data_IF_679004239452
#
_entry.id   IF_679004239452
#
_cell.length_a   1.000
_cell.length_b   1.000
_cell.length_c   1.000
_cell.angle_alpha   90.00
_cell.angle_beta   90.00
_cell.angle_gamma   90.00
#
_symmetry.space_group_name_H-M   'P 1'
#
loop_
_entity.id
_entity.type
_entity.pdbx_description
1 polymer ?
#
# COMPACT_ATOMS: atom_id res chain seq x y z
N UNK A 1 -4.38 -44.24 21.30
CA UNK A 1 -4.80 -43.34 19.82
C UNK A 1 -4.82 -45.05 18.72
N UNK A 2 -6.39 -45.31 18.50
CA UNK A 2 -6.25 -46.19 18.09
C UNK A 2 -6.12 -46.01 16.75
N UNK A 3 -5.84 -45.09 15.64
CA UNK A 3 -5.94 -44.65 14.64
C UNK A 3 -7.08 -44.35 13.72
N UNK A 4 -8.46 -44.47 14.25
CA UNK A 4 -10.12 -44.84 13.08
C UNK A 4 -10.50 -43.15 12.54
N UNK A 5 -10.75 -42.97 11.89
CA UNK A 5 -10.97 -41.93 11.14
C UNK A 5 -12.90 -42.41 11.27
N UNK A 6 -13.35 -40.70 11.45
CA UNK A 6 -14.53 -40.43 11.26
C UNK A 6 -14.50 -38.96 10.41
N UNK A 7 -16.49 -39.14 9.92
CA UNK A 7 -16.44 -38.06 8.86
C UNK A 7 -17.39 -36.45 10.03
N UNK A 8 -17.19 -36.95 11.16
CA UNK A 8 -17.80 -36.23 11.79
C UNK A 8 -17.36 -36.23 13.38
N UNK A 9 -17.48 -35.22 13.84
CA UNK A 9 -16.38 -35.04 15.69
C UNK A 9 -17.21 -35.78 16.32
N UNK A 10 -17.21 -36.50 17.29
CA UNK A 10 -17.48 -37.27 18.15
C UNK A 10 -17.45 -37.40 19.97
N UNK A 11 -17.82 -37.22 20.82
CA UNK A 11 -17.20 -37.11 22.12
C UNK A 11 -16.17 -38.16 22.57
N UNK A 12 -17.04 -39.08 22.12
CA UNK A 12 -16.38 -41.04 21.68
C UNK A 12 -15.95 -41.52 21.13
N UNK A 13 -14.40 -42.40 20.75
CA UNK A 13 -14.50 -42.69 19.59
C UNK A 13 -15.32 -43.84 19.70
N UNK A 14 -16.01 -44.05 18.56
CA UNK A 14 -17.05 -45.59 18.00
C UNK A 14 -15.52 -46.75 18.36
N UNK A 15 -14.37 -46.68 18.16
CA UNK A 15 -13.31 -48.45 17.73
C UNK A 15 -13.25 -48.51 18.85
N UNK A 16 -12.32 -47.77 19.82
CA UNK A 16 -11.80 -48.23 21.32
C UNK A 16 -12.47 -47.33 22.12
N UNK A 17 -13.67 -46.76 22.36
CA UNK A 17 -14.18 -46.22 23.56
C UNK A 17 -13.65 -45.11 24.20
N UNK A 18 -12.28 -44.46 23.93
CA UNK A 18 -12.25 -43.34 24.38
C UNK A 18 -13.14 -42.08 24.43
N UNK A 19 -12.30 -41.45 25.63
CA UNK A 19 -13.60 -39.62 25.55
C UNK A 19 -12.44 -38.77 25.22
N UNK A 20 -12.58 -37.70 24.38
CA UNK A 20 -12.01 -36.60 23.72
C UNK A 20 -10.81 -36.81 23.36
N UNK A 21 -10.48 -38.06 22.83
CA UNK A 21 -8.73 -38.40 21.80
C UNK A 21 -9.49 -38.28 20.45
N UNK A 22 -10.00 -37.54 20.06
CA UNK A 22 -10.53 -37.25 18.79
C UNK A 22 -9.72 -35.86 18.39
N UNK A 23 -9.34 -35.43 17.18
CA UNK A 23 -8.65 -34.02 16.74
C UNK A 23 -9.33 -34.29 15.57
N UNK A 24 -9.50 -32.87 15.07
CA UNK A 24 -10.15 -32.73 14.00
C UNK A 24 -8.57 -32.20 12.44
N UNK A 25 -8.52 -32.75 11.99
CA UNK A 25 -8.08 -33.06 10.49
C UNK A 25 -8.37 -32.36 9.41
N UNK A 26 -8.12 -31.30 8.78
CA UNK A 26 -8.57 -30.91 7.81
C UNK A 26 -7.45 -31.64 6.69
N UNK A 27 -8.60 -32.73 5.98
CA UNK A 27 -8.36 -33.38 4.58
C UNK A 27 -9.08 -32.82 3.84
N UNK A 28 -7.81 -32.29 2.88
CA UNK A 28 -7.86 -31.80 1.81
C UNK A 28 -8.97 -32.25 0.42
N UNK A 29 -9.82 -32.46 0.28
CA UNK A 29 -10.51 -33.30 -0.70
C UNK A 29 -9.87 -33.24 -2.31
N UNK A 30 -9.49 -34.27 -2.87
CA UNK A 30 -9.08 -34.19 -4.26
C UNK A 30 -10.08 -33.59 -5.09
N UNK A 31 -9.99 -32.82 -5.72
CA UNK A 31 -11.40 -32.25 -6.97
C UNK A 31 -11.61 -33.32 -7.99
N UNK A 32 -13.02 -34.04 -7.75
CA UNK A 32 -13.48 -34.32 -8.95
C UNK A 32 -13.33 -34.35 -10.09
N UNK A 33 -12.82 -35.12 -10.71
CA UNK A 33 -12.64 -35.08 -12.22
C UNK A 33 -14.00 -35.04 -12.90
N UNK A 34 -14.49 -34.06 -13.41
CA UNK A 34 -15.77 -34.64 -14.60
C UNK A 34 -15.03 -34.41 -16.12
N UNK A 35 -14.80 -35.45 -16.69
CA UNK A 35 -14.64 -35.68 -18.01
C UNK A 35 -14.64 -34.61 -19.06
N UNK A 36 -14.09 -33.94 -19.06
CA UNK A 36 -14.48 -32.26 -20.12
C UNK A 36 -13.35 -32.36 -20.98
N UNK A 37 -12.78 -32.58 -22.58
CA UNK A 37 -11.55 -32.49 -23.30
C UNK A 37 -11.86 -31.19 -23.23
N UNK A 38 -11.08 -29.80 -22.55
CA UNK A 38 -10.61 -28.42 -22.61
C UNK A 38 -9.13 -28.76 -22.58
N UNK A 39 -8.34 -27.89 -23.60
CA UNK A 39 -6.87 -27.88 -24.18
C UNK A 39 -6.01 -27.28 -22.67
N UNK A 40 -5.53 -28.04 -21.82
CA UNK A 40 -4.55 -27.36 -20.66
C UNK A 40 -3.71 -26.59 -21.06
N UNK A 41 -4.25 -25.10 -20.34
CA UNK A 41 -3.27 -23.99 -19.86
C UNK A 41 -1.67 -24.52 -19.57
N UNK A 42 -1.13 -24.24 -19.55
CA UNK A 42 0.54 -24.28 -18.56
C UNK A 42 -0.06 -23.54 -17.06
N UNK A 43 0.25 -24.75 -16.44
CA UNK A 43 0.30 -24.54 -14.85
C UNK A 43 1.85 -23.77 -14.59
N UNK A 44 1.79 -22.47 -14.60
CA UNK A 44 3.14 -22.05 -14.16
C UNK A 44 3.15 -22.44 -12.67
N UNK A 45 3.65 -23.29 -12.39
CA UNK A 45 4.37 -24.10 -10.92
C UNK A 45 5.57 -23.26 -10.43
N UNK A 46 5.77 -21.93 -10.61
CA UNK A 46 6.78 -21.57 -9.82
C UNK A 46 7.20 -21.36 -8.12
N UNK A 47 7.42 -22.55 -8.30
CA UNK A 47 8.22 -22.18 -6.94
C UNK A 47 9.34 -21.77 -6.52
N UNK A 48 8.96 -20.47 -6.11
CA UNK A 48 10.46 -19.79 -5.66
C UNK A 48 10.82 -20.69 -4.47
N UNK A 49 12.07 -21.39 -5.19
CA UNK A 49 12.61 -21.80 -3.85
C UNK A 49 12.93 -21.24 -3.14
N UNK A 50 12.69 -21.02 -1.85
CA UNK A 50 12.84 -20.09 -0.35
C UNK A 50 14.81 -20.44 -0.90
N UNK A 51 15.47 -19.24 -1.28
CA UNK A 51 17.16 -19.36 -1.03
C UNK A 51 17.13 -18.52 0.06
N UNK A 52 17.45 -19.17 1.10
CA UNK A 52 18.56 -17.81 2.24
C UNK A 52 19.44 -17.19 1.53
N UNK A 53 19.16 -15.68 1.84
CA UNK A 53 20.82 -15.49 1.44
C UNK A 53 21.53 -14.64 2.41
N UNK A 54 22.71 -14.69 2.08
CA UNK A 54 23.64 -13.98 3.84
C UNK A 54 23.67 -12.35 3.40
N UNK A 55 23.43 -11.93 4.82
CA UNK A 55 23.17 -10.41 4.75
C UNK A 55 24.52 -9.94 4.48
N UNK A 56 25.83 -10.25 4.25
CA UNK A 56 27.08 -9.54 3.45
C UNK A 56 26.77 -9.82 1.46
N UNK A 57 26.39 -10.88 1.05
CA UNK A 57 25.85 -10.98 0.10
C UNK A 57 25.04 -9.92 -0.47
N UNK A 58 24.49 -9.61 0.18
CA UNK A 58 23.43 -7.94 -0.34
C UNK A 58 23.92 -7.42 -0.27
N UNK A 59 24.48 -6.83 -1.59
CA UNK A 59 24.48 -4.98 -2.41
C UNK A 59 23.89 -4.33 -1.86
N UNK A 60 24.00 -2.92 -0.72
CA UNK A 60 23.53 -2.27 -0.88
C UNK A 60 24.33 -0.60 -1.22
N UNK A 61 24.49 -0.31 -2.05
CA UNK A 61 24.69 1.01 -2.66
C UNK A 61 23.48 2.05 -2.04
N UNK A 62 23.81 3.02 -0.85
CA UNK A 62 23.16 3.82 -0.57
C UNK A 62 22.50 4.59 -1.49
N UNK A 63 23.34 5.21 -2.99
CA UNK A 63 22.75 5.70 -4.14
C UNK A 63 21.50 4.99 -4.79
N UNK A 64 21.48 3.60 -4.69
CA UNK A 64 20.74 3.33 -5.39
C UNK A 64 19.03 2.66 -4.61
N UNK A 65 19.51 2.84 -3.18
CA UNK A 65 18.34 2.40 -2.25
C UNK A 65 17.19 3.42 -2.21
N UNK A 66 17.58 5.07 -2.59
CA UNK A 66 16.78 5.62 -2.19
C UNK A 66 16.44 6.73 -3.20
N UNK A 67 15.32 6.87 -3.78
CA UNK A 67 14.84 8.07 -4.59
C UNK A 67 14.98 9.86 -4.05
N UNK A 68 15.46 10.36 -3.99
CA UNK A 68 15.78 11.97 -3.91
C UNK A 68 14.55 12.68 -4.36
N UNK A 69 13.33 13.08 -3.40
CA UNK A 69 12.23 13.76 -3.82
C UNK A 69 12.37 15.28 -4.32
N UNK A 70 13.50 16.03 -4.20
CA UNK A 70 13.45 17.44 -4.36
C UNK A 70 12.79 18.44 -3.72
N UNK A 71 12.08 18.18 -2.66
CA UNK A 71 11.32 18.42 -1.78
C UNK A 71 12.34 18.36 -0.41
N UNK A 72 13.29 19.40 -0.05
CA UNK A 72 14.09 19.19 0.86
C UNK A 72 13.61 19.16 2.48
N UNK A 73 12.47 19.08 3.06
CA UNK A 73 11.50 19.04 3.63
C UNK A 73 11.36 17.61 4.31
N UNK A 74 10.58 16.81 2.98
CA UNK A 74 9.74 16.14 2.97
C UNK A 74 11.57 14.89 3.24
N UNK A 75 12.08 15.12 2.33
CA UNK A 75 13.61 14.51 2.22
C UNK A 75 14.00 14.47 3.63
N UNK A 76 14.27 15.23 4.06
CA UNK A 76 14.68 15.52 5.62
C UNK A 76 13.93 14.32 6.52
N UNK A 77 12.33 14.36 6.36
CA UNK A 77 11.98 13.76 7.61
C UNK A 77 11.47 11.93 7.43
N UNK A 78 12.07 11.94 5.69
CA UNK A 78 12.25 10.68 5.35
C UNK A 78 13.39 9.55 5.82
N UNK A 79 14.49 10.75 5.71
CA UNK A 79 15.41 10.37 6.43
C UNK A 79 16.53 10.01 5.01
N UNK A 80 16.35 11.11 4.15
CA UNK A 80 17.38 11.31 2.48
C UNK A 80 16.43 10.73 1.74
N UNK A 81 15.33 10.89 2.01
CA UNK A 81 14.81 10.20 0.43
C UNK A 81 13.62 9.26 0.43
N UNK A 82 13.15 8.91 -0.28
CA UNK A 82 12.22 7.42 -0.76
C UNK A 82 12.59 6.31 -0.76
N UNK A 83 12.88 5.19 0.11
CA UNK A 83 13.50 4.00 0.15
C UNK A 83 12.63 2.89 -1.02
N UNK A 84 13.14 2.20 -1.80
CA UNK A 84 12.84 1.69 -2.66
C UNK A 84 12.04 0.52 -2.31
N UNK A 85 10.53 0.09 -2.96
CA UNK A 85 9.82 -0.85 -2.70
C UNK A 85 9.58 -0.55 -1.31
N UNK A 86 9.35 0.63 -0.32
CA UNK A 86 8.64 1.09 0.96
C UNK A 86 7.29 1.72 0.78
N UNK A 87 6.53 1.12 1.55
CA UNK A 87 5.77 1.93 1.49
C UNK A 87 5.18 3.20 2.54
N UNK A 88 4.85 4.15 2.20
CA UNK A 88 4.46 4.94 2.62
C UNK A 88 3.36 6.09 2.69
N UNK A 89 2.78 5.74 4.23
CA UNK A 89 1.57 6.49 4.67
C UNK A 89 1.64 7.74 4.68
N UNK A 90 0.81 9.01 4.59
CA UNK A 90 0.65 9.96 4.67
C UNK A 90 -0.90 10.08 5.09
N UNK A 91 -1.07 10.21 6.88
CA UNK A 91 -2.32 10.62 7.20
C UNK A 91 -2.52 12.18 7.17
N UNK A 92 -3.87 12.44 7.58
CA UNK A 92 -4.00 13.79 8.47
C UNK A 92 -5.50 14.28 7.90
N UNK A 93 -6.18 15.42 8.34
CA UNK A 93 -7.23 16.18 8.09
C UNK A 93 -7.54 16.35 6.96
N UNK A 94 -8.44 16.38 6.15
CA UNK A 94 -9.15 16.59 4.91
C UNK A 94 -8.87 17.79 5.01
N UNK A 95 -8.46 18.38 3.68
CA UNK A 95 -8.20 19.72 3.22
C UNK A 95 -6.20 20.02 3.85
N UNK A 96 -5.93 19.32 4.82
CA UNK A 96 -4.57 20.19 4.91
C UNK A 96 -2.95 20.06 3.82
N UNK A 97 -3.55 19.65 2.71
CA UNK A 97 -2.54 19.75 2.04
C UNK A 97 -1.46 18.23 1.34
N UNK A 98 -2.58 16.95 1.90
CA UNK A 98 -1.96 15.59 1.57
C UNK A 98 -1.78 15.85 0.04
N UNK A 99 -2.56 15.88 -0.58
CA UNK A 99 -2.56 15.52 -2.11
C UNK A 99 -1.74 16.71 -2.53
N UNK A 100 -1.90 17.94 -2.56
CA UNK A 100 -0.84 18.82 -2.66
C UNK A 100 0.80 18.34 -2.93
N UNK A 101 1.27 17.88 -1.74
CA UNK A 101 2.62 17.79 -1.60
C UNK A 101 2.55 15.83 -2.22
N UNK A 102 2.07 15.52 -2.40
CA UNK A 102 1.73 14.59 -3.22
C UNK A 102 1.75 14.74 -4.60
N UNK A 103 1.07 15.27 -5.10
CA UNK A 103 1.28 16.06 -6.37
C UNK A 103 2.41 16.89 -6.92
N UNK A 104 2.77 17.66 -5.98
CA UNK A 104 4.10 18.22 -6.04
C UNK A 104 5.51 17.41 -6.47
N UNK A 105 5.96 16.22 -5.33
CA UNK A 105 6.38 15.39 -5.24
C UNK A 105 6.61 14.23 -6.52
N UNK A 106 5.25 13.90 -7.23
CA UNK A 106 5.08 13.81 -8.28
C UNK A 106 5.68 14.32 -9.58
N UNK A 107 5.49 15.99 -9.56
CA UNK A 107 6.12 16.57 -10.46
C UNK A 107 7.87 16.61 -10.79
N UNK A 108 8.54 16.57 -9.31
CA UNK A 108 9.64 16.71 -8.85
C UNK A 108 10.66 15.28 -8.89
N UNK A 109 10.19 14.21 -8.96
CA UNK A 109 10.44 12.88 -9.56
C UNK A 109 10.17 12.53 -11.25
N UNK A 110 8.83 13.21 -11.38
CA UNK A 110 8.54 12.82 -13.11
C UNK A 110 9.86 13.39 -13.63
N UNK A 111 10.67 14.19 -13.32
CA UNK A 111 11.69 14.83 -14.19
C UNK A 111 12.59 14.05 -14.77
N UNK A 112 12.55 12.56 -14.03
CA UNK A 112 13.80 11.46 -14.17
C UNK A 112 12.79 10.32 -14.42
N UNK A 113 11.62 10.20 -13.80
CA UNK A 113 11.15 8.88 -13.59
C UNK A 113 10.08 9.17 -13.51
N UNK A 114 9.06 7.83 -14.15
CA UNK A 114 7.91 6.99 -14.29
C UNK A 114 6.95 7.13 -13.07
N UNK A 115 6.35 8.36 -12.82
CA UNK A 115 5.21 8.08 -11.68
C UNK A 115 3.89 7.47 -12.34
N UNK A 116 3.41 6.82 -11.27
CA UNK A 116 1.72 6.63 -11.64
C UNK A 116 0.76 7.09 -10.41
N UNK A 117 -0.05 8.41 -10.73
CA UNK A 117 -1.41 8.40 -9.97
C UNK A 117 -2.51 7.74 -9.63
N UNK A 118 -2.76 7.46 -8.83
CA UNK A 118 -3.96 6.73 -8.45
C UNK A 118 -4.97 7.44 -8.16
N UNK A 119 -6.19 7.67 -8.21
CA UNK A 119 -7.27 8.74 -7.57
C UNK A 119 -8.74 7.71 -7.37
N UNK A 120 -8.92 7.50 -6.28
CA UNK A 120 -9.93 7.38 -6.15
C UNK A 120 -11.43 8.43 -5.90
N UNK A 121 -10.94 9.25 -5.55
CA UNK A 121 -11.71 10.32 -5.37
C UNK A 121 -12.32 11.63 -6.47
N UNK A 122 -10.88 11.78 -7.06
CA UNK A 122 -11.52 12.84 -8.05
C UNK A 122 -11.00 12.35 -9.96
N UNK A 123 -11.43 12.90 -10.38
CA UNK A 123 -11.27 12.64 -11.67
C UNK A 123 -9.87 12.42 -12.20
N UNK A 124 -9.64 12.37 -13.24
CA UNK A 124 -8.21 12.78 -13.84
C UNK A 124 -8.23 14.03 -14.37
N UNK A 125 -9.19 14.78 -14.75
CA UNK A 125 -9.21 15.96 -15.03
C UNK A 125 -9.48 17.03 -14.28
N UNK A 126 -9.94 17.00 -12.28
CA UNK A 126 -9.63 17.53 -11.84
C UNK A 126 -7.92 17.36 -10.98
N UNK A 127 -7.67 16.43 -11.01
CA UNK A 127 -6.17 16.24 -10.79
C UNK A 127 -5.58 17.21 -11.79
N UNK A 128 -5.69 16.96 -13.02
CA UNK A 128 -4.94 17.91 -14.08
C UNK A 128 -4.81 19.06 -13.27
N UNK A 129 -6.20 19.60 -13.45
CA UNK A 129 -6.54 21.85 -13.13
C UNK A 129 -5.96 21.66 -11.94
N UNK A 130 -4.99 20.68 -10.34
CA UNK A 130 -4.36 20.87 -9.82
C UNK A 130 -3.21 20.94 -10.31
N UNK A 131 -2.36 20.06 -10.88
CA UNK A 131 -1.37 20.13 -11.43
C UNK A 131 -0.71 21.26 -12.32
N UNK A 132 -1.80 21.90 -13.20
CA UNK A 132 -1.68 23.33 -13.65
C UNK A 132 -1.11 24.07 -12.59
N UNK A 133 -2.36 24.52 -11.83
CA UNK A 133 -2.14 25.46 -10.85
C UNK A 133 -0.81 25.75 -9.65
N UNK A 134 -0.31 24.33 -9.81
CA UNK A 134 1.12 23.81 -8.87
C UNK A 134 1.91 23.54 -9.97
N UNK A 135 2.00 24.34 -10.94
CA UNK A 135 2.98 24.08 -12.28
C UNK A 135 3.80 22.66 -12.17
N UNK A 136 3.17 21.85 -11.83
CA UNK A 136 3.52 20.32 -11.83
C UNK A 136 4.09 20.07 -13.21
N UNK A 137 5.47 19.70 -13.19
CA UNK A 137 5.64 19.11 -14.74
C UNK A 137 4.78 17.77 -15.09
N UNK A 138 4.58 17.78 -16.18
CA UNK A 138 3.00 16.70 -16.55
C UNK A 138 3.92 15.78 -17.71
N UNK A 139 5.06 15.19 -18.27
CA UNK A 139 5.56 14.51 -19.40
C UNK A 139 6.11 13.20 -18.78
N UNK A 140 6.10 12.61 -17.10
CA UNK A 140 6.28 11.31 -17.03
C UNK A 140 5.48 10.76 -15.78
N UNK A 141 4.35 11.60 -15.94
CA UNK A 141 2.89 11.32 -15.04
C UNK A 141 1.74 10.55 -15.31
N UNK A 142 1.80 9.55 -15.35
CA UNK A 142 0.01 8.86 -15.61
C UNK A 142 -0.66 8.96 -14.80
N UNK A 143 -1.94 9.63 -14.72
CA UNK A 143 -3.04 9.24 -14.01
C UNK A 143 -4.39 8.67 -14.47
N UNK A 144 -4.69 7.24 -13.35
CA UNK A 144 -5.49 6.76 -13.52
C UNK A 144 -6.92 6.81 -12.12
N UNK A 145 -8.27 6.82 -12.65
CA UNK A 145 -9.27 7.16 -11.76
C UNK A 145 -9.72 5.61 -11.58
N UNK A 146 -9.44 4.88 -10.96
CA UNK A 146 -9.60 3.62 -10.27
C UNK A 146 -9.57 3.44 -9.05
N UNK A 147 -10.45 2.12 -8.19
CA UNK A 147 -10.79 2.38 -7.29
C UNK A 147 -10.60 0.71 -6.87
N UNK A 148 -10.49 -0.79 -7.87
CA UNK A 148 -10.76 -1.75 -8.06
C UNK A 148 -9.08 -2.04 -7.30
N UNK A 149 -8.53 -2.64 -6.40
CA UNK A 149 -7.19 -2.72 -5.64
C UNK A 149 -6.50 -3.92 -6.86
N UNK A 150 -7.38 -4.67 -7.19
CA UNK A 150 -6.83 -5.83 -8.22
C UNK A 150 -6.14 -5.48 -9.76
N UNK A 151 -7.01 -4.62 -10.29
CA UNK A 151 -6.89 -3.90 -11.25
C UNK A 151 -5.49 -2.70 -11.30
N UNK A 152 -5.93 -2.11 -10.30
CA UNK A 152 -4.08 -1.15 -9.98
C UNK A 152 -3.48 -1.92 -9.70
N UNK A 153 -3.31 -2.97 -9.00
CA UNK A 153 -2.00 -4.08 -9.25
C UNK A 153 -1.65 -4.72 -10.26
N UNK A 154 -2.36 -4.91 -11.21
CA UNK A 154 -2.06 -5.49 -12.29
C UNK A 154 -1.54 -4.74 -13.24
N UNK A 155 -2.39 -3.45 -13.15
CA UNK A 155 -1.25 -1.92 -13.86
C UNK A 155 -0.23 -1.68 -13.55
N UNK A 156 0.13 -1.79 -12.40
CA UNK A 156 1.74 -1.33 -11.34
C UNK A 156 2.40 -2.72 -12.27
N UNK A 157 1.56 -3.60 -12.15
CA UNK A 157 3.11 -5.10 -12.18
C UNK A 157 3.10 -4.67 -13.96
N UNK A 158 2.09 -4.21 -14.89
CA UNK A 158 2.53 -4.11 -16.05
C UNK A 158 2.93 -3.06 -16.50
N UNK A 159 3.03 -1.86 -16.14
CA UNK A 159 3.62 -0.65 -16.51
C UNK A 159 4.96 -0.42 -15.67
N UNK A 160 5.33 -1.15 -14.62
CA UNK A 160 6.20 -0.97 -13.63
C UNK A 160 6.66 0.32 -13.39
N UNK A 161 6.00 1.18 -12.87
CA UNK A 161 6.38 2.78 -12.61
C UNK A 161 7.59 2.84 -11.42
N UNK A 162 8.89 3.89 -11.09
CA UNK A 162 8.81 4.19 -10.69
C UNK A 162 8.91 4.56 -9.32
N UNK A 163 7.60 5.13 -9.26
CA UNK A 163 7.03 6.13 -8.04
C UNK A 163 5.40 5.88 -8.19
N UNK A 164 4.56 4.75 -6.76
CA UNK A 164 2.81 5.10 -7.36
C UNK A 164 2.49 5.94 -6.24
N UNK A 165 1.49 6.32 -6.66
CA UNK A 165 0.60 7.39 -5.44
C UNK A 165 -1.10 6.39 -5.71
N UNK A 166 -1.43 6.66 -4.23
CA UNK A 166 -3.08 5.89 -4.12
C UNK A 166 -3.37 6.83 -3.42
N UNK A 167 -4.40 8.15 -3.84
CA UNK A 167 -5.04 8.69 -3.20
C UNK A 167 -6.61 8.82 -3.35
N UNK A 168 -7.26 8.10 -2.17
CA UNK A 168 -7.03 7.20 -0.67
C UNK A 168 -7.11 6.14 -1.04
N UNK A 169 -6.63 5.53 0.37
CA UNK A 169 -6.81 4.38 0.55
C UNK A 169 -8.66 4.21 0.75
N UNK A 170 -9.17 4.98 1.45
CA UNK A 170 -11.02 4.75 2.10
C UNK A 170 -11.03 4.40 0.82
N UNK A 171 -11.02 5.24 -0.55
CA UNK A 171 -11.96 4.85 -1.19
C UNK A 171 -11.84 3.46 -2.61
N UNK A 172 -9.92 2.91 -2.09
CA UNK A 172 -10.27 1.71 -2.64
C UNK A 172 -10.92 0.52 -2.02
N UNK A 173 -10.83 -0.04 -3.36
CA UNK A 173 -12.03 -1.71 -2.65
C UNK A 173 -11.45 -3.38 -3.30
N UNK A 174 -11.69 -4.37 -2.11
CA UNK A 174 -11.22 -5.26 -3.18
C UNK A 174 -12.79 -6.12 -3.43
N UNK A 175 -12.55 -6.64 -4.43
CA UNK A 175 -13.94 -7.05 -4.87
C UNK A 175 -14.87 -8.57 -4.33
N UNK A 176 -13.47 -9.13 -4.01
CA UNK A 176 -13.91 -10.18 -3.36
C UNK A 176 -14.12 -10.26 -1.96
N UNK A 177 -14.18 -8.77 -1.37
CA UNK A 177 -14.47 -8.93 -0.22
C UNK A 177 -15.77 -7.71 -0.10
N UNK A 178 -17.18 -8.70 0.79
CA UNK A 178 -18.38 -7.73 0.43
C UNK A 178 -18.33 -6.64 1.39
N UNK A 179 -17.59 -6.12 2.16
CA UNK A 179 -17.60 -4.84 3.16
C UNK A 179 -17.65 -3.77 2.14
N UNK A 180 -18.32 -2.55 2.22
CA UNK A 180 -17.94 -1.30 1.68
C UNK A 180 -16.60 -0.66 1.74
N UNK A 181 -16.03 0.32 1.19
CA UNK A 181 -15.16 0.61 0.65
C UNK A 181 -15.03 1.92 2.09
N UNK A 182 -13.82 2.06 2.40
CA UNK A 182 -13.46 2.80 3.85
C UNK A 182 -13.65 1.89 5.17
N UNK A 183 -14.06 0.93 5.23
CA UNK A 183 -14.67 0.04 6.77
C UNK A 183 -12.70 -0.60 6.65
N UNK A 184 -12.67 -0.55 8.09
CA UNK A 184 -11.45 -1.38 8.37
C UNK A 184 -11.01 -2.83 7.68
N UNK A 185 -11.82 -3.41 7.47
CA UNK A 185 -11.34 -4.71 6.54
C UNK A 185 -11.26 -4.53 4.83
N UNK A 186 -11.90 -3.63 4.66
CA UNK A 186 -11.41 -2.79 3.03
C UNK A 186 -10.07 -2.51 3.13
N UNK A 187 -9.96 -1.40 3.85
CA UNK A 187 -9.03 -0.92 3.81
C UNK A 187 -7.15 -1.68 4.84
N UNK A 188 -7.81 -2.63 5.38
CA UNK A 188 -6.41 -3.49 5.51
C UNK A 188 -6.24 -4.34 4.31
N UNK A 189 -7.45 -5.26 3.32
CA UNK A 189 -6.84 -6.11 2.44
C UNK A 189 -6.16 -5.12 1.35
N UNK A 190 -6.90 -4.12 1.24
CA UNK A 190 -6.41 -3.14 0.04
C UNK A 190 -5.00 -2.85 0.37
N UNK A 191 -4.64 -2.34 1.60
CA UNK A 191 -3.53 -1.91 2.05
C UNK A 191 -2.55 -3.15 2.06
N UNK A 192 -2.86 -4.60 2.06
CA UNK A 192 -1.93 -5.49 2.12
C UNK A 192 -1.98 -6.02 0.46
N UNK A 193 -2.21 -6.40 0.06
CA UNK A 193 -2.35 -6.28 -1.83
C UNK A 193 -1.28 -4.99 -1.88
N UNK A 194 -1.50 -3.97 -2.12
CA UNK A 194 -0.81 -3.40 -2.46
C UNK A 194 0.72 -3.11 -1.47
N UNK A 195 0.62 -3.31 -0.40
CA UNK A 195 2.42 -3.55 -0.09
C UNK A 195 2.79 -4.73 -0.73
N UNK A 196 1.99 -6.01 -0.73
CA UNK A 196 2.72 -6.89 -1.60
C UNK A 196 3.38 -6.51 -3.21
N UNK A 197 2.53 -6.21 -3.76
CA UNK A 197 3.06 -5.33 -5.12
C UNK A 197 4.18 -4.50 -5.24
N UNK A 198 4.02 -3.66 -4.04
CA UNK A 198 5.55 -3.18 -3.66
C UNK A 198 6.43 -3.39 -3.36
N UNK A 199 6.35 -4.14 -2.75
CA UNK A 199 7.31 -5.14 -2.17
C UNK A 199 8.16 -6.17 -3.41
N UNK A 200 7.26 -6.98 -3.68
CA UNK A 200 7.41 -8.07 -5.25
C UNK A 200 8.64 -7.56 -6.37
N UNK A 201 7.47 -5.75 -6.43
CA UNK A 201 8.08 -5.27 -7.82
C UNK A 201 9.15 -4.11 -7.38
N UNK A 202 9.86 -4.01 -6.22
CA UNK A 202 10.25 -2.93 -5.28
C UNK A 202 10.12 -1.99 -5.71
N UNK A 203 8.81 -1.24 -5.83
CA UNK A 203 7.94 0.14 -6.40
C UNK A 203 8.19 0.87 -5.09
N UNK A 204 8.42 1.99 -4.75
CA UNK A 204 7.91 2.72 -3.61
C UNK A 204 6.55 3.27 -3.48
N UNK A 205 5.51 3.30 -2.82
CA UNK A 205 4.40 3.60 -2.78
C UNK A 205 3.94 4.63 -1.67
N UNK A 206 3.48 5.79 -2.02
CA UNK A 206 2.97 6.79 -0.88
C UNK A 206 1.48 6.39 -1.03
N UNK A 207 0.52 6.52 0.00
CA UNK A 207 -0.77 5.91 0.31
C UNK A 207 -1.45 7.22 1.18
N UNK A 208 -2.37 7.81 0.86
CA UNK A 208 -3.33 8.72 1.27
C UNK A 208 -4.29 8.21 2.59
N UNK A 209 -3.96 8.61 3.47
CA UNK A 209 -5.33 8.34 4.60
C UNK A 209 -6.11 9.05 5.57
N UNK A 210 -7.28 10.00 5.08
CA UNK A 210 -7.74 10.75 5.77
C UNK A 210 -8.06 10.35 7.35
N UNK A 211 -7.68 11.16 8.24
CA UNK A 211 -7.91 10.88 9.90
C UNK A 211 -9.46 11.94 10.18
N UNK A 212 -9.99 10.91 10.24
CA UNK A 212 -11.54 11.24 10.66
C UNK A 212 -12.01 11.14 12.84
N UNK A 213 -11.63 12.49 12.74
CA UNK A 213 -12.31 12.81 14.22
C UNK A 213 -13.35 11.60 15.41
N UNK A 214 -14.26 11.46 13.98
CA UNK A 214 -15.29 10.64 14.78
C UNK A 214 -15.27 8.78 14.80
N UNK A 215 -13.93 8.99 14.43
CA UNK A 215 -13.85 7.34 14.30
C UNK A 215 -14.69 6.47 13.15
N UNK A 216 -15.60 7.04 12.41
CA UNK A 216 -16.59 5.99 11.76
C UNK A 216 -15.37 5.60 10.65
N UNK A 217 -14.96 5.81 9.80
CA UNK A 217 -14.08 5.89 8.76
C UNK A 217 -12.76 4.90 9.46
N UNK A 218 -12.16 3.95 8.85
CA UNK A 218 -11.02 3.18 9.33
C UNK A 218 -9.93 4.29 8.51
N UNK A 219 -9.14 5.05 9.76
CA UNK A 219 -8.28 6.17 9.53
C UNK A 219 -7.06 5.08 9.19
N UNK A 220 -5.87 5.88 9.39
CA UNK A 220 -4.08 5.68 9.18
C UNK A 220 -4.09 4.60 9.81
N UNK A 221 -4.40 4.47 11.85
CA UNK A 221 -4.41 4.14 12.52
C UNK A 221 -4.34 2.23 12.10
N UNK A 222 -5.69 1.72 11.67
CA UNK A 222 -5.45 0.46 11.00
C UNK A 222 -4.28 0.10 9.88
N UNK A 223 -3.39 1.27 9.63
CA UNK A 223 -2.55 0.68 8.56
C UNK A 223 -0.80 1.23 9.33
N UNK A 224 -1.11 1.63 10.24
CA UNK A 224 0.47 2.21 10.70
C UNK A 224 1.33 0.95 11.47
N UNK A 225 0.99 -0.56 11.60
CA UNK A 225 1.54 -1.71 12.04
C UNK A 225 1.74 -1.84 10.34
N UNK A 226 1.37 -2.34 9.41
CA UNK A 226 1.36 -2.37 8.03
C UNK A 226 2.40 -1.99 6.81
N UNK A 227 2.96 -0.75 6.90
CA UNK A 227 3.20 0.35 6.17
C UNK A 227 4.42 0.62 6.58
N UNK A 228 5.34 0.85 6.44
CA UNK A 228 7.13 0.94 6.58
C UNK A 228 7.05 2.30 7.13
N UNK A 229 6.75 3.40 6.21
CA UNK A 229 7.00 4.66 6.97
C UNK A 229 5.42 5.36 7.45
N UNK A 230 4.79 6.30 8.35
CA UNK A 230 3.65 6.81 8.70
C UNK A 230 4.09 8.32 9.22
N UNK A 231 3.92 9.13 8.07
CA UNK A 231 4.08 10.56 8.33
C UNK A 231 2.35 11.11 8.56
N UNK A 232 2.28 12.24 9.65
CA UNK A 232 1.32 12.72 9.64
C UNK A 232 1.52 14.46 9.33
N UNK A 233 0.58 14.86 8.48
CA UNK A 233 0.44 15.93 7.95
C UNK A 233 -0.45 16.96 8.88
N UNK A 234 0.24 18.01 9.77
CA UNK A 234 -0.61 18.61 10.94
C UNK A 234 -0.48 20.29 10.37
N UNK A 235 -1.74 20.78 11.35
CA UNK A 235 -1.53 22.29 11.22
C UNK A 235 -2.92 22.78 11.35
N UNK A 236 -2.88 23.97 11.65
CA UNK A 236 -4.26 24.65 11.70
C UNK A 236 -5.01 25.25 10.44
N UNK A 237 -6.14 25.00 9.83
CA UNK A 237 -6.02 25.81 8.71
C UNK A 237 -6.83 27.33 9.14
N UNK A 238 -6.31 28.26 10.24
CA UNK A 238 -6.13 29.24 10.21
C UNK A 238 -5.15 30.06 10.16
N UNK A 239 -3.95 28.70 10.00
CA UNK A 239 -2.53 29.44 9.79
C UNK A 239 -1.94 28.62 8.56
N UNK A 240 -0.92 29.55 7.98
CA UNK A 240 -0.38 29.82 6.49
C UNK A 240 0.53 27.94 6.58
N UNK A 241 1.85 27.73 7.74
CA UNK A 241 2.26 27.10 7.77
C UNK A 241 1.35 25.02 8.06
N UNK A 242 2.20 24.49 7.50
CA UNK A 242 2.05 22.91 7.60
C UNK A 242 3.62 22.20 8.14
N UNK A 243 2.76 21.22 9.06
CA UNK A 243 4.09 20.45 10.05
C UNK A 243 3.68 19.11 9.08
N UNK A 244 4.63 18.42 8.72
CA UNK A 244 4.91 17.38 8.48
C UNK A 244 6.22 16.41 9.52
N UNK A 245 5.31 15.08 10.45
CA UNK A 245 5.95 14.68 11.46
C UNK A 245 6.15 12.79 11.15
N UNK A 246 7.19 12.25 11.28
CA UNK A 246 7.20 11.09 11.06
C UNK A 246 6.68 10.38 12.73
N UNK A 247 5.57 9.86 12.05
CA UNK A 247 5.25 8.87 13.69
C UNK A 247 5.78 7.30 14.00
N UNK A 248 6.53 6.89 12.25
CA UNK A 248 6.92 5.88 12.16
C UNK A 248 8.08 5.79 10.93
N UNK A 249 9.00 5.31 11.22
CA UNK A 249 9.62 4.97 10.14
C UNK A 249 10.86 4.28 10.58
N UNK A 250 10.78 2.67 9.21
CA UNK A 250 11.88 1.84 9.48
C UNK A 250 13.26 2.32 8.91
N UNK A 251 13.28 3.38 8.09
CA UNK A 251 14.65 3.83 7.54
C UNK A 251 15.40 4.94 7.82
N UNK A 252 14.73 5.40 9.17
CA UNK A 252 15.23 6.92 9.60
C UNK A 252 14.68 7.03 10.68
N UNK A 253 15.20 8.97 11.08
CA UNK A 253 14.57 9.04 12.41
C UNK A 253 13.34 9.54 12.89
N UNK A 254 12.65 9.48 13.70
CA UNK A 254 11.20 10.22 13.80
C UNK A 254 11.28 11.28 14.64
N UNK A 255 12.24 11.77 14.82
CA UNK A 255 12.85 13.08 15.52
C UNK A 255 12.34 14.67 14.72
N UNK A 256 12.57 13.96 13.26
CA UNK A 256 12.89 15.11 12.35
C UNK A 256 11.33 15.88 11.88
N UNK A 257 11.16 16.86 11.64
CA UNK A 257 9.80 17.72 11.40
C UNK A 257 9.83 18.51 10.01
N UNK A 258 9.48 18.07 8.90
CA UNK A 258 8.83 19.00 7.56
C UNK A 258 7.95 20.26 7.83
N UNK A 259 8.84 21.52 7.56
CA UNK A 259 7.73 22.95 7.75
C UNK A 259 7.50 23.40 6.55
N UNK A 260 6.18 23.56 6.41
CA UNK A 260 5.92 24.05 5.02
C UNK A 260 5.08 24.99 4.85
N UNK A 261 5.09 26.32 4.23
CA UNK A 261 4.03 27.26 4.17
C UNK A 261 3.17 27.05 2.76
N UNK A 262 1.41 26.63 3.31
CA UNK A 262 0.98 26.94 2.22
C UNK A 262 0.31 27.99 1.21
N UNK A 263 0.80 27.95 0.26
CA UNK A 263 0.64 29.19 -0.70
C UNK A 263 -0.46 28.85 -1.99
N UNK A 264 -0.12 29.91 -2.64
CA UNK A 264 -1.57 30.02 -4.09
C UNK A 264 -0.88 28.97 -4.80
N UNK A 265 0.49 28.74 -5.17
CA UNK A 265 0.46 27.71 -5.91
C UNK A 265 1.63 26.91 -5.45
N UNK A 266 1.07 26.48 -4.00
CA UNK A 266 1.16 24.99 -3.31
C UNK A 266 1.59 24.62 -2.37
N UNK A 267 2.67 24.25 -1.85
CA UNK A 267 3.74 23.94 -0.60
C UNK A 267 4.65 24.38 -0.73
N UNK A 268 5.34 25.10 0.23
CA UNK A 268 7.40 25.75 -0.21
C UNK A 268 7.79 25.68 1.30
#
# INVERSE_FOLDING_TARGET
QCGNETPRWQGQCPACGAWNTMTEDVVAEPAKTSSGKAAAAPRVTGQTSLVPQKLKSISTTEEKSRIVTGISELDRVLGGGIVIGSVTLIGGEPGIGKSTILLQLCGEVSKTKNVLYVTGEESVRQIKLRAVRLNVPEDNISLVAESDVDEICGLIESMKPDLVVIDSIQTMRCTDISSSSGTVSQVKESAARLLAVAKKQEIPMFIVGHVNKDGAIAGPKVMEHIVDTVLYFEGDKMLPYRILRAAKNRYGSTNELGMFDMTGTGLT
#
